data_IF_714541999359
#
_entry.id   IF_714541999359
#
_cell.length_a   1.000
_cell.length_b   1.000
_cell.length_c   1.000
_cell.angle_alpha   90.00
_cell.angle_beta   90.00
_cell.angle_gamma   90.00
#
_symmetry.space_group_name_H-M   'P 1'
#
loop_
_entity.id
_entity.type
_entity.pdbx_description
1 polymer ?
#
# COMPACT_ATOMS: atom_id res chain seq x y z
N UNK A 1 3.13 1.00 23.33
CA UNK A 1 2.86 2.39 22.29
C UNK A 1 1.95 1.52 21.29
N UNK A 2 0.63 1.67 21.17
CA UNK A 2 0.05 1.18 20.04
C UNK A 2 0.29 2.30 18.68
N UNK A 3 1.43 1.71 17.66
CA UNK A 3 1.33 2.76 16.44
C UNK A 3 0.24 2.11 15.62
N UNK A 4 -0.46 3.62 15.02
CA UNK A 4 -1.35 2.88 13.36
C UNK A 4 -0.39 3.33 12.77
N UNK A 5 -0.42 2.44 11.46
CA UNK A 5 0.50 1.88 10.44
C UNK A 5 -0.07 2.65 8.76
N UNK A 6 0.89 2.60 8.05
CA UNK A 6 -0.62 2.79 6.60
C UNK A 6 0.27 1.72 5.80
N UNK A 7 -0.58 1.12 5.25
CA UNK A 7 -0.04 -0.01 3.90
C UNK A 7 0.75 0.88 3.43
N UNK A 8 1.58 0.40 2.38
CA UNK A 8 2.63 0.91 1.69
C UNK A 8 2.17 0.62 0.02
N UNK A 9 1.13 -0.62 0.17
CA UNK A 9 0.68 -1.43 -1.05
C UNK A 9 -0.82 -0.24 -1.42
N UNK A 10 -1.98 -0.86 -0.59
CA UNK A 10 -3.15 -0.08 -0.85
C UNK A 10 -3.29 1.50 -0.11
N UNK A 11 -2.64 2.14 0.54
CA UNK A 11 -2.97 3.31 1.10
C UNK A 11 -3.75 3.36 2.67
N UNK A 12 -4.20 2.57 2.90
CA UNK A 12 -4.82 2.09 4.14
C UNK A 12 -4.35 2.16 5.60
N UNK A 13 -4.77 2.69 6.35
CA UNK A 13 -4.48 2.49 7.62
C UNK A 13 -4.46 1.24 8.31
N UNK A 14 -3.61 0.84 8.43
CA UNK A 14 -4.58 -0.51 9.83
C UNK A 14 -3.81 -0.77 11.28
N UNK A 15 -4.45 -1.85 12.17
CA UNK A 15 -4.46 -2.05 13.43
C UNK A 15 -3.20 -2.30 14.10
N UNK A 16 -2.69 -1.68 14.81
CA UNK A 16 -1.33 -1.74 15.61
C UNK A 16 -1.58 -3.14 16.28
N UNK A 17 0.17 -4.09 15.72
CA UNK A 17 0.03 -5.42 15.90
C UNK A 17 0.02 -6.33 14.80
N UNK A 18 -0.99 -5.76 13.69
CA UNK A 18 -1.54 -6.72 12.69
C UNK A 18 -0.52 -6.30 11.33
N UNK A 19 -0.89 -7.31 10.83
CA UNK A 19 -0.12 -6.96 8.93
C UNK A 19 1.36 -7.84 9.11
N UNK A 20 2.13 -6.59 8.46
CA UNK A 20 3.95 -7.57 8.28
C UNK A 20 4.20 -6.40 7.64
N UNK A 21 6.00 -6.44 8.02
CA UNK A 21 6.44 -5.51 7.74
C UNK A 21 7.67 -6.38 6.96
N UNK A 22 8.17 -6.31 5.79
CA UNK A 22 9.01 -6.49 4.56
C UNK A 22 10.29 -5.54 4.27
N UNK A 23 11.27 -5.64 4.54
CA UNK A 23 12.27 -5.12 4.61
C UNK A 23 13.03 -5.59 2.75
N UNK A 24 13.29 -4.50 2.25
CA UNK A 24 13.81 -4.78 0.92
C UNK A 24 15.58 -4.71 1.14
N UNK A 25 16.49 -5.34 0.46
CA UNK A 25 17.80 -5.28 0.16
C UNK A 25 18.39 -4.23 0.03
N UNK A 26 17.52 -3.11 -0.77
CA UNK A 26 18.15 -1.51 -0.26
C UNK A 26 17.48 -0.57 1.03
N UNK A 27 17.56 -1.31 2.10
CA UNK A 27 16.90 -1.26 3.68
C UNK A 27 15.31 -0.21 3.70
N UNK A 28 15.09 -0.08 2.30
CA UNK A 28 13.48 0.33 2.15
C UNK A 28 12.25 -1.05 3.07
N UNK A 29 11.56 -0.38 4.12
CA UNK A 29 10.56 -0.41 4.83
C UNK A 29 9.69 -0.43 4.29
N UNK A 30 8.37 -1.49 3.75
CA UNK A 30 7.17 -1.26 3.29
C UNK A 30 6.49 -2.37 4.31
N UNK A 31 5.27 -1.83 4.72
CA UNK A 31 4.27 -2.34 5.21
C UNK A 31 3.32 -3.30 4.52
N UNK A 32 2.58 -4.21 4.95
CA UNK A 32 1.38 -4.64 4.47
C UNK A 32 0.36 -4.75 5.52
N UNK A 33 -0.72 -4.28 5.02
CA UNK A 33 -1.84 -4.80 6.14
C UNK A 33 -2.41 -6.16 6.10
N UNK A 34 -2.21 -7.14 4.54
CA UNK A 34 -2.29 -8.38 5.15
C UNK A 34 -1.89 -9.14 3.65
N UNK A 35 -2.05 -10.41 3.85
CA UNK A 35 -1.31 -11.39 2.74
C UNK A 35 -1.29 -11.17 1.14
N UNK A 36 -2.78 -10.54 0.79
CA UNK A 36 -3.12 -10.34 0.08
C UNK A 36 -2.25 -9.06 -0.83
N UNK A 37 -2.36 -8.09 -0.05
CA UNK A 37 -0.94 -7.03 0.02
C UNK A 37 0.32 -7.49 -1.06
N UNK A 38 0.62 -8.35 0.17
CA UNK A 38 2.16 -8.79 -0.44
C UNK A 38 1.96 -9.74 -1.06
N UNK A 39 1.09 -10.47 -1.70
CA UNK A 39 0.88 -11.27 -2.67
C UNK A 39 1.14 -10.34 -4.01
N UNK A 40 -0.08 -9.27 -4.14
CA UNK A 40 -0.07 -8.10 -5.29
C UNK A 40 1.31 -7.61 -5.60
N UNK A 41 1.97 -7.43 -4.47
CA UNK A 41 3.43 -7.00 -4.64
C UNK A 41 4.37 -7.55 -5.11
N UNK A 42 4.47 -8.88 -4.69
CA UNK A 42 5.22 -9.50 -5.34
C UNK A 42 4.51 -9.96 -6.68
N UNK A 43 3.94 -10.10 -6.92
CA UNK A 43 3.66 -10.56 -8.45
C UNK A 43 3.13 -9.47 -10.00
N UNK A 44 4.12 -8.22 -9.25
CA UNK A 44 4.14 -6.74 -9.87
C UNK A 44 2.62 -6.30 -9.93
N UNK A 45 1.43 -6.71 -9.80
CA UNK A 45 0.43 -5.77 -10.16
C UNK A 45 0.61 -4.04 -9.09
N UNK A 46 0.40 -3.23 -10.51
CA UNK A 46 0.57 -1.80 -9.89
C UNK A 46 -1.05 -1.62 -9.25
N UNK A 47 -0.96 -1.32 -8.46
CA UNK A 47 -2.12 -0.55 -7.04
C UNK A 47 -2.79 0.40 -8.30
N UNK A 48 -1.96 1.36 -8.71
CA UNK A 48 -2.58 2.49 -9.34
C UNK A 48 -3.44 1.95 -10.40
N UNK A 49 -3.25 0.74 -10.61
CA UNK A 49 -4.31 0.39 -11.88
C UNK A 49 -5.50 0.03 -10.88
N UNK A 50 -5.49 -0.66 -9.92
CA UNK A 50 -6.68 -1.52 -9.04
C UNK A 50 -7.91 -0.03 -8.26
N UNK A 51 -8.74 -0.73 -8.99
CA UNK A 51 -9.82 0.23 -8.32
C UNK A 51 -10.31 0.38 -6.88
N UNK A 52 -9.84 -0.99 -5.89
CA UNK A 52 -10.04 -0.64 -4.54
C UNK A 52 -8.79 0.21 -3.67
N UNK A 53 -8.02 0.75 -4.36
CA UNK A 53 -7.01 0.66 -3.58
C UNK A 53 -7.03 2.54 -3.72
N UNK A 54 -7.04 2.86 -2.48
CA UNK A 54 -6.86 4.47 -2.11
C UNK A 54 -5.85 4.71 -3.07
N UNK A 55 -4.45 4.68 -3.23
CA UNK A 55 -3.73 4.66 -4.65
C UNK A 55 -4.48 5.07 -6.25
N UNK A 56 -5.15 3.98 -6.25
CA UNK A 56 -6.01 4.08 -7.60
C UNK A 56 -6.78 5.09 -7.36
N UNK A 57 -7.49 6.01 -6.05
CA UNK A 57 -8.01 7.12 -6.43
C UNK A 57 -7.21 8.59 -6.24
N UNK A 58 -6.67 8.28 -5.53
CA UNK A 58 -5.76 9.15 -5.56
C UNK A 58 -4.85 9.53 -7.11
N UNK A 59 -4.27 8.63 -7.54
CA UNK A 59 -3.90 9.00 -9.11
C UNK A 59 -4.99 9.17 -9.82
N UNK A 60 -6.18 8.82 -9.61
CA UNK A 60 -7.39 9.40 -10.82
C UNK A 60 -7.53 10.66 -10.27
N UNK A 61 -8.16 11.53 -8.93
CA UNK A 61 -7.82 12.86 -8.67
C UNK A 61 -6.84 13.33 -9.41
N UNK A 62 -5.31 12.94 -9.05
CA UNK A 62 -4.14 13.84 -9.74
C UNK A 62 -4.06 14.31 -11.39
N UNK A 63 -4.95 13.23 -12.16
CA UNK A 63 -4.32 13.06 -13.58
C UNK A 63 -5.64 14.16 -13.79
N UNK A 64 -7.09 14.32 -12.92
CA UNK A 64 -8.04 15.00 -13.02
C UNK A 64 -7.63 16.70 -13.14
N UNK A 65 -7.09 16.64 -11.80
CA UNK A 65 -6.22 18.24 -11.79
C UNK A 65 -5.12 18.35 -12.81
N UNK A 66 -5.05 17.52 -13.21
CA UNK A 66 -3.60 18.15 -14.46
C UNK A 66 -3.96 18.74 -15.93
N UNK A 67 -5.59 18.49 -15.43
CA UNK A 67 -6.17 18.80 -16.92
C UNK A 67 -7.27 19.98 -16.66
#
# INVERSE_FOLDING_TARGET
MARWNVCSYCGREFEPGTGKMYVRNDGRVLFFCSSKCEKYYFMGRNPRKLKWTKAFQEARLQRAKRK
#
